data_IF_836508872141
#
_entry.id   IF_836508872141
#
_cell.length_a   1.000
_cell.length_b   1.000
_cell.length_c   1.000
_cell.angle_alpha   90.00
_cell.angle_beta   90.00
_cell.angle_gamma   90.00
#
_symmetry.space_group_name_H-M   'P 1'
#
loop_
_entity.id
_entity.type
_entity.pdbx_description
1 polymer ?
#
# COMPACT_ATOMS: atom_id res chain seq x y z
N UNK A 1 -45.55 1.08 -4.59
CA UNK A 1 -46.16 2.54 -4.19
C UNK A 1 -45.00 3.58 -4.88
N UNK A 2 -45.86 4.40 -5.83
CA UNK A 2 -44.73 5.65 -6.53
C UNK A 2 -45.23 6.72 -6.03
N UNK A 3 -44.71 7.44 -5.20
CA UNK A 3 -45.35 9.00 -4.70
C UNK A 3 -44.34 9.93 -4.79
N UNK A 4 -42.79 9.69 -5.38
CA UNK A 4 -41.74 10.83 -5.67
C UNK A 4 -42.56 11.19 -7.32
N UNK A 5 -42.55 12.75 -7.69
CA UNK A 5 -42.47 13.18 -9.08
C UNK A 5 -41.67 12.08 -9.90
N UNK A 6 -42.59 11.57 -10.94
CA UNK A 6 -41.76 10.73 -12.34
C UNK A 6 -41.44 10.00 -11.32
N UNK A 7 -41.47 9.08 -10.13
CA UNK A 7 -40.78 8.15 -9.69
C UNK A 7 -41.54 6.61 -10.28
N UNK A 8 -40.99 5.51 -10.61
CA UNK A 8 -41.34 4.02 -10.59
C UNK A 8 -41.43 3.14 -9.67
N UNK A 9 -42.21 2.47 -8.95
CA UNK A 9 -42.30 1.70 -8.14
C UNK A 9 -42.63 0.26 -8.31
N UNK A 10 -42.32 -0.93 -8.83
CA UNK A 10 -42.38 -2.18 -9.14
C UNK A 10 -42.21 -3.31 -8.45
N UNK A 11 -43.10 -4.35 -8.07
CA UNK A 11 -43.48 -5.47 -7.29
C UNK A 11 -44.26 -5.12 -6.29
N UNK A 12 -44.60 -6.15 -5.09
CA UNK A 12 -45.14 -6.04 -3.94
C UNK A 12 -44.32 -5.16 -2.85
N UNK A 13 -44.86 -4.25 -2.63
CA UNK A 13 -43.79 -3.65 -0.86
C UNK A 13 -43.01 -2.53 -1.40
N UNK A 14 -42.95 -2.41 -2.92
CA UNK A 14 -41.90 -1.66 -3.48
C UNK A 14 -41.98 -0.11 -3.50
N UNK A 15 -41.23 0.64 -2.49
CA UNK A 15 -41.55 2.34 -2.47
C UNK A 15 -40.74 3.13 -3.45
N UNK A 16 -40.74 4.06 -4.06
CA UNK A 16 -40.29 5.05 -4.48
C UNK A 16 -40.47 6.40 -4.23
N UNK A 17 -39.97 6.64 -3.37
CA UNK A 17 -40.91 8.36 -2.81
C UNK A 17 -40.29 9.16 -3.21
N UNK A 18 -38.27 9.20 -3.68
CA UNK A 18 -37.54 10.18 -4.01
C UNK A 18 -38.07 11.16 -5.34
N UNK A 19 -38.22 12.09 -5.54
CA UNK A 19 -38.49 12.75 -7.23
C UNK A 19 -37.45 11.93 -8.31
N UNK A 20 -37.87 11.34 -9.27
CA UNK A 20 -36.97 10.71 -10.59
C UNK A 20 -36.14 9.61 -9.61
N UNK A 21 -37.33 8.92 -8.98
CA UNK A 21 -36.27 7.50 -8.06
C UNK A 21 -37.28 6.33 -8.79
N UNK A 22 -36.47 5.00 -8.97
CA UNK A 22 -36.99 4.04 -9.43
C UNK A 22 -36.79 2.61 -8.21
N UNK A 23 -37.90 1.90 -7.84
CA UNK A 23 -37.63 1.09 -6.91
C UNK A 23 -38.35 0.21 -7.45
N UNK A 24 -37.36 -1.09 -7.84
CA UNK A 24 -37.67 -2.86 -8.39
C UNK A 24 -37.52 -3.88 -7.85
N UNK A 25 -38.65 -4.41 -7.15
CA UNK A 25 -38.13 -5.34 -6.09
C UNK A 25 -39.10 -5.38 -5.27
N UNK A 26 -39.23 -6.46 -4.57
CA UNK A 26 -39.75 -6.84 -3.68
C UNK A 26 -39.29 -5.89 -2.29
N UNK A 27 -40.33 -5.26 -1.76
CA UNK A 27 -39.74 -4.29 -0.22
C UNK A 27 -38.21 -3.51 -0.78
N UNK A 28 -38.31 -3.12 -2.13
CA UNK A 28 -37.44 -2.10 -2.43
C UNK A 28 -37.76 -0.77 -2.10
N UNK A 29 -36.76 0.19 -1.59
CA UNK A 29 -37.05 1.36 -0.90
C UNK A 29 -36.19 2.31 -1.56
N UNK A 30 -37.09 3.14 -2.66
CA UNK A 30 -35.98 4.47 -3.06
C UNK A 30 -36.48 5.79 -2.90
N UNK A 31 -36.00 6.20 -1.59
CA UNK A 31 -36.50 7.26 -1.30
C UNK A 31 -35.30 8.55 -1.33
N UNK A 32 -34.32 8.61 -1.71
CA UNK A 32 -33.36 9.86 -2.03
C UNK A 32 -33.68 10.43 -3.46
N UNK A 33 -33.98 11.65 -3.81
CA UNK A 33 -33.80 12.57 -4.93
C UNK A 33 -33.02 11.53 -6.00
N UNK A 34 -33.40 11.00 -7.57
CA UNK A 34 -32.90 10.70 -8.44
C UNK A 34 -32.47 9.21 -8.15
N UNK A 35 -32.40 8.30 -7.08
CA UNK A 35 -31.90 7.59 -6.51
C UNK A 35 -32.40 5.79 -7.69
N UNK A 36 -32.30 4.62 -6.96
CA UNK A 36 -32.66 3.98 -7.89
C UNK A 36 -31.86 2.51 -7.07
N UNK A 37 -33.21 2.23 -6.27
CA UNK A 37 -33.08 0.45 -5.88
C UNK A 37 -33.57 -0.55 -6.70
N UNK A 38 -32.85 -1.55 -7.06
CA UNK A 38 -33.11 -2.55 -7.41
C UNK A 38 -33.18 -3.87 -7.07
N UNK A 39 -33.90 -4.70 -6.28
CA UNK A 39 -33.49 -6.05 -5.77
C UNK A 39 -34.72 -5.93 -4.23
N UNK A 40 -34.76 -7.39 -3.91
CA UNK A 40 -34.97 -7.58 -2.78
C UNK A 40 -34.78 -6.74 -1.97
N UNK A 41 -35.66 -6.50 -1.22
CA UNK A 41 -35.23 -5.37 0.37
C UNK A 41 -34.36 -4.75 0.49
N UNK A 42 -33.92 -3.96 -0.53
CA UNK A 42 -33.03 -2.76 -1.03
C UNK A 42 -33.45 -1.44 -0.25
N UNK A 43 -32.53 -0.70 0.54
CA UNK A 43 -32.85 0.84 0.65
C UNK A 43 -32.08 1.94 0.10
N UNK A 44 -32.31 2.71 -1.06
CA UNK A 44 -31.47 3.62 -1.35
C UNK A 44 -32.15 4.93 -1.06
N UNK A 45 -31.58 5.53 0.26
CA UNK A 45 -32.20 6.62 0.81
C UNK A 45 -30.74 7.88 0.70
N UNK A 46 -29.79 7.65 0.44
CA UNK A 46 -29.21 8.82 -0.58
C UNK A 46 -29.54 9.13 -1.69
N UNK A 47 -29.73 10.73 -1.71
CA UNK A 47 -29.94 11.18 -2.49
C UNK A 47 -28.78 10.90 -4.05
N UNK A 48 -29.17 10.38 -5.66
CA UNK A 48 -28.49 9.99 -6.55
C UNK A 48 -27.90 8.80 -6.15
N UNK A 49 -28.26 8.08 -5.14
CA UNK A 49 -27.99 6.77 -5.20
C UNK A 49 -28.19 5.57 -5.83
N UNK A 50 -27.35 4.76 -6.17
CA UNK A 50 -27.52 3.23 -7.28
C UNK A 50 -27.08 1.73 -6.30
N UNK A 51 -28.50 1.26 -6.48
CA UNK A 51 -28.42 0.37 -5.18
C UNK A 51 -29.01 -1.19 -6.01
N UNK A 52 -28.16 -1.93 -6.09
CA UNK A 52 -28.53 -3.49 -6.96
C UNK A 52 -28.20 -4.25 -6.28
N UNK A 53 -29.28 -5.20 -5.83
CA UNK A 53 -29.22 -6.51 -5.37
C UNK A 53 -30.04 -6.76 -4.00
N UNK A 54 -29.54 -7.33 -3.35
CA UNK A 54 -30.48 -7.45 -1.64
C UNK A 54 -29.98 -7.17 -0.60
N UNK A 55 -30.89 -6.84 0.12
CA UNK A 55 -30.74 -6.58 1.66
C UNK A 55 -29.98 -5.61 1.93
N UNK A 56 -29.89 -4.69 1.19
CA UNK A 56 -28.58 -3.73 0.97
C UNK A 56 -29.22 -2.05 1.29
N UNK A 57 -28.37 -1.57 2.47
CA UNK A 57 -28.91 0.11 2.74
C UNK A 57 -27.82 1.18 2.23
N UNK A 58 -28.18 1.67 2.14
CA UNK A 58 -27.23 2.94 1.36
C UNK A 58 -28.09 4.27 1.85
N UNK A 59 -27.22 5.03 2.81
CA UNK A 59 -28.06 6.02 2.87
C UNK A 59 -26.99 7.47 2.17
N UNK A 60 -25.90 6.90 2.15
CA UNK A 60 -24.74 8.05 1.75
C UNK A 60 -25.31 8.80 -0.29
N UNK A 61 -25.08 9.91 -0.30
CA UNK A 61 -25.61 10.86 -1.38
C UNK A 61 -24.24 9.93 -2.47
N UNK A 62 -24.97 10.04 -3.74
CA UNK A 62 -23.82 9.75 -4.94
C UNK A 62 -23.11 8.60 -4.66
N UNK A 63 -23.90 7.43 -4.07
CA UNK A 63 -23.42 6.27 -3.83
C UNK A 63 -23.69 5.18 -4.56
N UNK A 64 -22.75 4.04 -5.31
CA UNK A 64 -23.03 2.75 -5.76
C UNK A 64 -22.56 2.10 -5.25
N UNK A 65 -23.64 0.85 -5.22
CA UNK A 65 -23.74 -0.40 -4.81
C UNK A 65 -24.35 -1.50 -5.71
N UNK A 66 -23.30 -2.55 -5.82
CA UNK A 66 -23.77 -3.66 -6.58
C UNK A 66 -23.23 -4.72 -5.74
N UNK A 67 -24.52 -5.75 -5.04
CA UNK A 67 -24.10 -6.68 -4.06
C UNK A 67 -25.09 -6.78 -3.29
N UNK A 68 -25.20 -7.88 -2.62
CA UNK A 68 -25.91 -8.31 -1.28
C UNK A 68 -25.58 -7.98 0.17
N UNK A 69 -26.38 -8.13 0.94
CA UNK A 69 -25.93 -7.35 2.26
C UNK A 69 -25.10 -6.27 2.62
N UNK A 70 -25.15 -5.55 1.74
CA UNK A 70 -24.48 -4.20 2.19
C UNK A 70 -24.71 -3.57 2.43
N UNK A 71 -23.83 -2.67 3.30
CA UNK A 71 -24.07 -1.41 4.20
C UNK A 71 -23.12 -0.09 3.44
N UNK A 72 -23.40 0.83 3.48
CA UNK A 72 -23.04 2.11 2.72
C UNK A 72 -23.77 3.57 3.62
N UNK A 73 -22.87 4.34 4.55
CA UNK A 73 -23.53 5.27 4.74
C UNK A 73 -23.29 6.22 5.07
N UNK A 74 -22.30 6.58 3.66
CA UNK A 74 -21.03 7.39 3.34
C UNK A 74 -21.51 8.14 2.47
N UNK A 75 -21.20 9.12 1.91
CA UNK A 75 -21.52 9.86 0.36
C UNK A 75 -20.26 9.46 -0.66
N UNK A 76 -20.84 9.68 -1.75
CA UNK A 76 -19.52 9.26 -3.06
C UNK A 76 -18.69 7.90 -2.64
N UNK A 77 -19.41 6.76 -2.40
CA UNK A 77 -19.02 5.58 -1.93
C UNK A 77 -19.42 4.43 -3.34
N UNK A 78 -18.50 3.20 -3.37
CA UNK A 78 -18.42 2.27 -4.32
C UNK A 78 -18.38 1.42 -3.70
N UNK A 79 -19.49 0.40 -3.45
CA UNK A 79 -19.56 -1.00 -3.11
C UNK A 79 -19.91 -2.16 -4.21
N UNK A 80 -18.94 -3.34 -4.40
CA UNK A 80 -18.90 -4.23 -5.25
C UNK A 80 -18.98 -5.33 -4.32
N UNK A 81 -20.25 -6.41 -4.40
CA UNK A 81 -19.23 -7.82 -3.64
C UNK A 81 -21.03 -7.97 -2.58
N UNK A 82 -20.53 -9.21 -1.85
CA UNK A 82 -21.40 -9.05 -0.38
C UNK A 82 -20.95 -8.88 0.38
N UNK A 83 -21.75 -8.53 1.59
CA UNK A 83 -21.05 -7.90 3.06
C UNK A 83 -20.28 -6.87 3.39
N UNK A 84 -20.42 -5.87 1.84
CA UNK A 84 -19.74 -4.78 2.27
C UNK A 84 -20.16 -4.02 3.30
N UNK A 85 -19.15 -3.29 3.76
CA UNK A 85 -19.38 -2.31 4.65
C UNK A 85 -18.33 -1.28 4.02
N UNK A 86 -19.40 0.01 4.16
CA UNK A 86 -18.21 1.43 3.96
C UNK A 86 -19.17 2.44 4.90
N UNK A 87 -18.26 3.08 5.72
CA UNK A 87 -18.62 3.94 7.11
C UNK A 87 -17.77 5.03 6.79
N UNK A 88 -17.19 5.50 5.58
CA UNK A 88 -15.85 6.58 5.26
C UNK A 88 -16.76 7.27 4.21
N UNK A 89 -16.87 8.44 3.75
CA UNK A 89 -16.85 8.80 2.53
C UNK A 89 -15.53 8.97 1.31
N UNK A 90 -16.09 9.08 0.44
CA UNK A 90 -15.31 8.74 -0.80
C UNK A 90 -14.91 7.44 -0.94
N UNK A 91 -15.38 6.36 -0.15
CA UNK A 91 -14.71 4.80 0.24
C UNK A 91 -14.99 4.30 -1.04
N UNK A 92 -14.00 2.91 -1.60
CA UNK A 92 -14.59 2.02 -2.67
C UNK A 92 -13.93 0.89 -1.89
N UNK A 93 -14.93 -0.29 -1.59
CA UNK A 93 -14.75 -1.68 -1.75
C UNK A 93 -15.64 -2.68 -2.99
N UNK A 94 -14.23 -3.24 -2.99
CA UNK A 94 -14.69 -4.26 -3.97
C UNK A 94 -13.89 -5.83 -3.61
N UNK A 95 -15.24 -6.21 -3.25
CA UNK A 95 -15.16 -7.91 -2.49
C UNK A 95 -16.13 -8.67 -1.74
N UNK A 96 -16.07 -9.44 -0.97
CA UNK A 96 -17.39 -10.32 -0.25
C UNK A 96 -16.23 -9.66 1.19
N UNK A 97 -17.46 -9.28 1.89
CA UNK A 97 -17.15 -8.77 3.57
C UNK A 97 -15.71 -7.40 3.22
N UNK A 98 -15.24 -6.93 2.01
CA UNK A 98 -14.88 -5.79 1.96
C UNK A 98 -14.89 -4.47 2.81
N UNK A 99 -14.08 -3.81 3.16
CA UNK A 99 -14.67 -2.95 4.55
C UNK A 99 -13.55 -1.34 4.42
N UNK A 100 -14.25 -0.28 4.34
CA UNK A 100 -13.78 0.91 4.15
C UNK A 100 -14.34 1.76 5.62
N UNK A 101 -13.08 2.19 6.18
CA UNK A 101 -14.01 2.98 7.28
C UNK A 101 -12.81 3.69 8.02
N UNK A 102 -11.96 4.49 6.99
CA UNK A 102 -11.24 6.15 6.49
C UNK A 102 -11.63 6.41 5.33
N UNK A 103 -11.84 8.45 5.28
CA UNK A 103 -12.05 8.49 3.98
C UNK A 103 -11.07 8.43 3.05
N UNK A 104 -11.82 8.38 1.81
CA UNK A 104 -10.75 8.21 0.80
C UNK A 104 -10.21 6.85 0.88
N UNK A 105 -10.56 5.97 1.24
CA UNK A 105 -9.51 4.37 1.36
C UNK A 105 -10.54 3.55 0.29
N UNK A 106 -9.37 2.95 -0.21
CA UNK A 106 -9.74 2.17 -1.49
C UNK A 106 -9.28 0.32 -1.00
N UNK A 107 -10.53 -0.40 -0.43
CA UNK A 107 -10.11 -2.02 -0.13
C UNK A 107 -10.53 -2.61 -0.78
N UNK A 108 -9.33 -3.32 -1.53
CA UNK A 108 -9.65 -4.48 -3.16
C UNK A 108 -8.94 -5.79 -2.71
N UNK A 109 -10.30 -6.66 -2.89
CA UNK A 109 -10.18 -8.16 -2.25
C UNK A 109 -10.99 -8.46 -1.25
N UNK A 110 -11.46 -9.19 -1.95
CA UNK A 110 -12.37 -10.08 -0.44
C UNK A 110 -11.69 -10.19 1.26
N UNK A 111 -12.36 -9.58 1.97
CA UNK A 111 -12.21 -9.03 3.43
C UNK A 111 -10.61 -8.34 3.66
N UNK A 112 -10.70 -7.54 2.61
CA UNK A 112 -9.81 -6.70 2.30
C UNK A 112 -10.32 -5.10 3.18
N UNK A 113 -9.15 -4.73 4.30
CA UNK A 113 -10.35 -3.36 5.39
C UNK A 113 -8.77 -2.38 4.83
N UNK A 114 -10.04 -1.28 4.42
CA UNK A 114 -9.10 0.23 4.08
C UNK A 114 -9.54 0.89 5.64
N UNK A 115 -8.15 1.21 6.67
CA UNK A 115 -8.73 1.78 7.90
C UNK A 115 -7.85 3.01 8.14
N UNK A 116 -7.14 3.22 6.94
CA UNK A 116 -6.62 4.66 6.78
C UNK A 116 -7.00 5.45 5.89
N UNK A 117 -7.03 6.88 5.93
CA UNK A 117 -7.66 7.72 5.12
C UNK A 117 -6.62 7.75 4.07
N UNK A 118 -7.34 7.62 2.52
CA UNK A 118 -5.84 7.89 1.38
C UNK A 118 -5.29 6.81 1.20
N UNK A 119 -5.28 5.55 1.28
CA UNK A 119 -5.17 4.48 0.78
C UNK A 119 -5.67 3.04 0.29
N UNK A 120 -4.99 2.65 -0.59
CA UNK A 120 -5.25 1.49 -1.39
C UNK A 120 -5.02 0.26 -0.71
N UNK A 121 -5.59 -0.75 0.29
CA UNK A 121 -5.84 -1.97 0.69
C UNK A 121 -6.22 -2.62 0.38
N UNK A 122 -5.07 -4.01 -0.18
CA UNK A 122 -5.41 -5.11 -1.13
C UNK A 122 -5.51 -6.41 0.25
N UNK A 123 -5.44 -5.95 1.49
CA UNK A 123 -5.70 -7.30 2.34
C UNK A 123 -5.80 -6.53 3.64
N UNK A 124 -5.86 -7.64 4.90
CA UNK A 124 -5.67 -7.02 6.11
C UNK A 124 -4.19 -7.41 7.00
N UNK A 125 -4.48 -7.32 8.72
CA UNK A 125 -3.12 -7.62 8.95
C UNK A 125 -3.57 -8.89 8.92
N UNK A 126 -2.20 -10.23 8.94
CA UNK A 126 -2.10 -11.21 9.11
C UNK A 126 -3.35 -11.82 7.85
N UNK A 127 -3.46 -11.65 6.86
CA UNK A 127 -3.86 -11.53 5.22
C UNK A 127 -3.35 -10.65 4.44
N UNK A 128 -2.24 -10.54 4.00
CA UNK A 128 -1.75 -9.47 3.25
C UNK A 128 -1.61 -10.33 2.01
N UNK A 129 -1.78 -9.46 0.60
CA UNK A 129 -1.46 -10.49 -0.35
C UNK A 129 -0.43 -9.85 -1.05
N UNK A 130 0.19 -10.59 -2.50
CA UNK A 130 1.39 -9.98 -3.13
C UNK A 130 0.52 -9.05 -4.24
N UNK A 131 1.00 -8.34 -4.65
CA UNK A 131 1.13 -7.51 -5.61
C UNK A 131 2.13 -8.09 -6.67
N UNK A 132 1.49 -8.56 -7.90
CA UNK A 132 2.47 -9.56 -8.99
C UNK A 132 2.36 -8.42 -10.19
N UNK A 133 3.09 -8.67 -11.03
CA UNK A 133 2.86 -8.30 -12.40
C UNK A 133 3.37 -6.82 -12.53
N UNK A 134 3.83 -5.94 -11.95
CA UNK A 134 4.43 -4.87 -11.50
C UNK A 134 5.39 -4.39 -12.43
N UNK A 135 5.28 -3.78 -13.76
CA UNK A 135 6.46 -3.44 -14.66
C UNK A 135 7.44 -2.45 -13.45
N UNK A 136 8.84 -2.31 -14.03
CA UNK A 136 9.68 -1.86 -13.22
C UNK A 136 9.33 0.07 -13.26
N UNK A 137 9.04 0.57 -11.99
CA UNK A 137 8.98 1.70 -11.96
C UNK A 137 10.01 3.01 -12.13
N UNK A 138 9.93 4.08 -12.40
CA UNK A 138 11.30 5.06 -12.76
C UNK A 138 11.36 5.14 -11.12
N UNK A 139 12.63 5.21 -11.52
CA UNK A 139 13.48 5.15 -10.05
C UNK A 139 14.21 6.44 -9.91
N UNK A 140 13.71 7.58 -9.74
CA UNK A 140 13.81 8.97 -9.83
C UNK A 140 13.56 9.86 -8.29
N UNK A 141 14.43 11.26 -7.74
CA UNK A 141 13.93 11.68 -6.59
C UNK A 141 12.70 12.35 -6.43
N UNK A 142 11.84 12.27 -7.60
CA UNK A 142 10.34 12.71 -7.57
C UNK A 142 9.68 11.87 -8.37
N UNK A 143 9.93 10.31 -8.58
CA UNK A 143 8.86 9.06 -8.73
C UNK A 143 8.20 8.30 -7.62
N UNK A 144 6.71 8.60 -7.91
CA UNK A 144 5.41 8.19 -6.89
C UNK A 144 5.10 6.60 -7.06
N UNK A 145 6.19 6.07 -8.17
CA UNK A 145 5.40 4.96 -8.72
C UNK A 145 6.14 3.68 -7.72
N UNK A 146 5.69 2.35 -7.71
CA UNK A 146 5.92 1.08 -7.30
C UNK A 146 7.31 0.52 -7.84
N UNK A 147 7.81 0.07 -6.80
CA UNK A 147 9.57 -0.11 -7.27
C UNK A 147 9.33 -1.81 -7.13
N UNK A 148 9.72 -2.60 -7.92
CA UNK A 148 9.52 -4.56 -8.27
C UNK A 148 10.40 -4.73 -7.91
N UNK A 149 10.78 -6.14 -7.50
CA UNK A 149 11.46 -6.84 -7.33
C UNK A 149 12.92 -7.00 -7.81
N UNK A 150 12.43 -6.69 -9.31
CA UNK A 150 13.79 -7.00 -9.85
C UNK A 150 15.10 -5.86 -9.77
N UNK A 151 14.18 -4.65 -9.41
CA UNK A 151 14.78 -3.23 -9.10
C UNK A 151 15.66 -3.15 -7.90
N UNK A 152 14.77 -3.57 -6.83
CA UNK A 152 15.71 -3.79 -5.50
C UNK A 152 16.35 -5.07 -5.55
N UNK A 153 16.28 -6.15 -5.99
CA UNK A 153 17.66 -7.27 -6.64
C UNK A 153 18.85 -6.52 -7.29
N UNK A 154 18.62 -5.07 -8.38
CA UNK A 154 19.60 -5.10 -8.87
C UNK A 154 20.37 -3.92 -8.28
N UNK A 155 19.78 -3.12 -7.41
CA UNK A 155 20.42 -2.03 -6.30
C UNK A 155 21.48 -3.16 -5.15
N UNK A 156 20.43 -4.05 -4.59
CA UNK A 156 21.17 -5.15 -3.68
C UNK A 156 22.40 -5.83 -4.44
N UNK A 157 22.59 -6.10 -5.13
CA UNK A 157 23.61 -6.68 -6.51
C UNK A 157 24.70 -5.75 -6.49
N UNK A 158 24.45 -4.33 -6.44
CA UNK A 158 25.38 -3.54 -6.45
C UNK A 158 26.26 -3.28 -4.69
N UNK A 159 25.75 -3.24 -4.06
CA UNK A 159 25.59 -3.07 -2.74
C UNK A 159 26.79 -4.11 -2.44
N UNK A 160 25.79 -5.14 -2.80
CA UNK A 160 27.29 -6.58 -2.57
C UNK A 160 28.70 -6.77 -3.03
N UNK A 161 28.74 -5.31 -4.48
CA UNK A 161 29.95 -5.71 -5.17
C UNK A 161 30.96 -4.52 -4.31
N UNK A 162 29.80 -3.52 -3.47
CA UNK A 162 30.47 -2.66 -3.06
C UNK A 162 31.59 -3.15 -1.51
N UNK A 163 30.66 -3.87 -0.91
CA UNK A 163 30.53 -5.10 0.39
C UNK A 163 32.60 -5.64 -0.14
N UNK A 164 32.38 -6.47 -1.20
CA UNK A 164 33.54 -6.89 -1.38
C UNK A 164 34.78 -5.96 -1.78
N UNK A 165 34.82 -4.82 -2.49
CA UNK A 165 35.63 -4.10 -2.68
C UNK A 165 36.09 -3.21 -1.19
N UNK A 166 34.93 -3.35 -0.49
CA UNK A 166 35.71 -2.65 1.12
C UNK A 166 36.33 -3.69 1.61
N UNK A 167 35.82 -5.31 1.82
CA UNK A 167 36.46 -6.43 2.31
C UNK A 167 38.19 -6.00 1.96
N UNK A 168 38.10 -6.25 0.74
CA UNK A 168 39.36 -5.83 -0.58
C UNK A 168 40.59 -4.64 0.16
N UNK A 169 39.64 -3.44 0.31
CA UNK A 169 40.51 -2.64 0.67
C UNK A 169 40.82 -2.78 2.42
N UNK A 170 39.91 -3.45 3.19
CA UNK A 170 40.88 -3.89 4.77
C UNK A 170 41.95 -4.96 4.09
N UNK A 171 42.01 -6.41 3.53
CA UNK A 171 42.64 -7.21 3.34
C UNK A 171 44.27 -5.85 2.80
N UNK A 172 43.87 -4.92 2.00
CA UNK A 172 45.43 -3.86 1.61
C UNK A 172 46.04 -3.42 2.54
N UNK A 173 44.89 -2.80 3.36
CA UNK A 173 45.27 -1.73 4.20
C UNK A 173 45.95 -3.33 5.41
N UNK A 174 45.79 -4.27 5.94
CA UNK A 174 46.59 -5.06 6.57
C UNK A 174 47.72 -5.79 6.33
N UNK A 175 48.13 -6.01 4.85
CA UNK A 175 49.12 -5.86 4.20
C UNK A 175 50.25 -4.69 4.18
N UNK A 176 49.62 -3.83 4.20
CA UNK A 176 50.95 -2.49 4.22
C UNK A 176 50.93 -2.42 5.83
N UNK A 177 50.19 -2.97 7.02
CA UNK A 177 50.45 -2.25 7.92
C UNK A 177 51.11 -3.48 8.03
N UNK A 178 52.09 -4.87 7.92
CA UNK A 178 52.80 -5.43 8.10
C UNK A 178 53.74 -5.25 7.47
N UNK A 179 53.77 -4.82 5.89
CA UNK A 179 55.34 -3.95 5.39
C UNK A 179 55.39 -2.98 6.41
N UNK A 180 54.80 -1.83 6.50
CA UNK A 180 55.58 -0.78 7.63
C UNK A 180 56.38 -1.04 8.50
N UNK A 181 55.30 -2.74 9.37
CA UNK A 181 56.28 -2.87 10.65
C UNK A 181 57.04 -3.63 9.99
N UNK A 182 57.49 -4.59 8.97
CA UNK A 182 58.74 -4.98 8.51
C UNK A 182 60.08 -3.93 8.60
N UNK A 183 59.27 -2.60 7.58
CA UNK A 183 60.43 -1.67 7.47
C UNK A 183 61.07 -1.27 8.96
N UNK A 184 59.86 -0.51 10.04
CA UNK A 184 60.09 -0.24 10.59
C UNK A 184 61.46 -1.26 11.30
N UNK A 185 61.36 -2.03 11.58
CA UNK A 185 62.26 -3.49 12.28
C UNK A 185 63.78 -3.24 11.40
N UNK A 186 63.70 -3.15 10.24
CA UNK A 186 64.68 -3.16 9.49
C UNK A 186 65.29 -1.85 9.75
N UNK A 187 64.71 -0.69 10.26
CA UNK A 187 65.24 0.49 10.35
C UNK A 187 65.63 0.40 11.77
N UNK A 188 65.27 0.09 12.46
CA UNK A 188 65.87 -0.14 13.96
C UNK A 188 67.42 -1.08 14.07
N UNK A 189 67.02 -2.25 13.60
CA UNK A 189 68.38 -2.79 13.06
C UNK A 189 69.56 -1.84 12.47
N UNK A 190 69.03 -1.16 11.85
CA UNK A 190 70.31 -1.02 10.96
C UNK A 190 70.13 0.48 11.94
N UNK A 191 69.78 0.88 12.68
CA UNK A 191 70.36 1.82 14.05
C UNK A 191 70.88 1.81 14.68
N UNK A 192 70.73 0.45 15.64
CA UNK A 192 71.45 -0.32 16.52
C UNK A 192 73.05 -0.95 15.75
N UNK A 193 73.02 -1.53 14.45
CA UNK A 193 74.54 -1.41 13.89
C UNK A 193 75.00 -0.28 13.51
N UNK A 194 74.66 0.92 13.11
CA UNK A 194 75.03 2.28 13.33
C UNK A 194 75.84 2.61 14.30
N UNK A 195 75.11 2.45 15.40
CA UNK A 195 75.54 2.97 16.83
C UNK A 195 76.64 2.03 17.36
N UNK A 196 76.49 0.71 17.45
CA UNK A 196 77.78 -0.19 17.34
C UNK A 196 78.92 -0.16 16.84
N UNK A 197 78.61 0.54 15.56
CA UNK A 197 80.00 1.16 14.60
C UNK A 197 80.65 2.23 15.12
N UNK A 198 79.51 3.13 15.55
CA UNK A 198 80.03 4.52 16.17
C UNK A 198 81.39 4.27 17.62
N UNK A 199 80.42 3.25 17.90
CA UNK A 199 81.34 2.95 19.71
C UNK A 199 82.03 2.21 19.06
N UNK A 200 82.73 1.74 18.24
CA UNK A 200 83.84 0.35 18.07
C UNK A 200 84.69 1.78 17.40
N UNK A 201 84.68 2.82 16.45
CA UNK A 201 85.06 3.86 16.02
C UNK A 201 85.80 4.28 17.14
N UNK A 202 85.20 5.06 18.08
CA UNK A 202 85.61 5.45 19.18
C UNK A 202 86.57 5.21 19.96
N UNK A 203 86.01 3.50 20.14
CA UNK A 203 87.25 3.43 20.77
C UNK A 203 88.54 2.94 20.12
N UNK A 204 88.59 2.68 18.70
CA UNK A 204 90.01 2.49 18.17
C UNK A 204 90.87 3.84 18.01
N UNK A 205 90.27 5.40 18.16
CA UNK A 205 90.58 6.39 18.62
C UNK A 205 91.37 7.25 19.56
N UNK A 206 91.12 6.04 20.62
CA UNK A 206 91.85 6.48 22.13
C UNK A 206 93.40 5.73 22.30
#
# INVERSE_FOLDING_TARGET
MARGNQAVAISQNSSATGSSSVALGEGSASSGSSSIALGQKVSASGSQAIVIGQNSSVTGSKSIILGSDTKSSSSSSIAVGQKVNISASQGIAIGQNASVTASGGIALGANSVASKSNVVSVGRPGNQRKIVNVAAGDISKNSTEAVNGQQLYTELTKMKALDMKNKQLEMNIKKLESTINKLTRSITDLTLLCQKNSDEVALLKK
#
